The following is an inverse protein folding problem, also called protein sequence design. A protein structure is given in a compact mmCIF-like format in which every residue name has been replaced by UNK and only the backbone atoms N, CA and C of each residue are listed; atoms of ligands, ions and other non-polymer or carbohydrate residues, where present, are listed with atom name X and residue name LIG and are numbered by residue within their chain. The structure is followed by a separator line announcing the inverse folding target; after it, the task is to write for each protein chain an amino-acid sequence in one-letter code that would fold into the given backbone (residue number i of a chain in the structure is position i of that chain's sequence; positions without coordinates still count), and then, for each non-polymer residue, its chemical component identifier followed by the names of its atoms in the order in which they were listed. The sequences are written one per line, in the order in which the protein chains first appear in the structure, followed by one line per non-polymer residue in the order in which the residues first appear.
data_IF_723038713877
#
_entry.id   IF_723038713877
#
_cell.length_a   1.000
_cell.length_b   1.000
_cell.length_c   1.000
_cell.angle_alpha   90.00
_cell.angle_beta   90.00
_cell.angle_gamma   90.00
#
_symmetry.space_group_name_H-M   'P 1'
#
loop_
_entity.id
_entity.type
_entity.pdbx_description
1 polymer ?
#
# COMPACT_ATOMS: atom_id res chain seq x y z
N UNK A 1 -12.48 6.92 26.34
CA UNK A 1 -13.52 5.82 26.05
C UNK A 1 -12.92 5.03 24.45
N UNK A 2 -12.19 3.95 24.95
CA UNK A 2 -11.35 2.98 24.02
C UNK A 2 -12.78 2.35 23.08
N UNK A 3 -13.16 2.67 22.28
CA UNK A 3 -13.96 2.07 21.40
C UNK A 3 -13.26 0.97 20.26
N UNK A 4 -13.43 -0.66 20.70
CA UNK A 4 -12.89 -1.39 19.88
C UNK A 4 -13.24 -1.76 18.84
N UNK A 5 -12.20 -1.19 17.79
CA UNK A 5 -12.30 -1.50 16.03
C UNK A 5 -11.90 -2.59 15.78
N UNK A 6 -12.88 -3.90 15.11
CA UNK A 6 -12.84 -4.98 14.81
C UNK A 6 -12.49 -5.23 13.53
N UNK A 7 -10.96 -5.09 13.35
CA UNK A 7 -11.03 -5.07 12.46
C UNK A 7 -10.45 -3.92 11.34
N UNK A 8 -10.01 -2.85 11.62
CA UNK A 8 -9.27 -1.86 10.72
C UNK A 8 -8.09 -2.80 10.25
N UNK A 9 -7.71 -3.42 8.97
CA UNK A 9 -6.71 -3.77 8.39
C UNK A 9 -6.22 -2.64 7.32
N UNK A 10 -4.84 -2.19 7.40
CA UNK A 10 -3.68 -1.67 6.32
C UNK A 10 -3.08 -2.78 5.63
N UNK A 11 -3.22 -2.72 4.35
CA UNK A 11 -2.21 -4.04 3.99
C UNK A 11 -1.52 -2.89 2.60
N UNK A 12 0.13 -2.41 2.72
CA UNK A 12 1.12 -2.09 2.04
C UNK A 12 2.44 -3.27 1.02
N UNK A 13 2.25 -3.29 -0.13
CA UNK A 13 2.80 -4.22 -0.64
C UNK A 13 4.03 -3.24 -1.56
N UNK A 14 5.22 -2.86 -1.35
CA UNK A 14 5.85 -2.11 -2.04
C UNK A 14 7.27 -2.75 -3.13
N UNK A 15 7.14 -3.60 -3.67
CA UNK A 15 7.90 -4.74 -4.75
C UNK A 15 8.99 -3.42 -5.45
N UNK A 16 10.28 -3.46 -5.57
CA UNK A 16 10.91 -3.08 -6.10
C UNK A 16 12.30 -3.71 -6.83
N UNK A 17 12.55 -3.43 -8.33
CA UNK A 17 13.58 -3.77 -8.47
C UNK A 17 14.09 -2.81 -9.23
N UNK A 18 15.94 -3.28 -8.84
CA UNK A 18 16.85 -2.06 -9.39
C UNK A 18 18.30 -3.25 -10.32
N UNK A 19 18.22 -2.32 -11.40
CA UNK A 19 19.38 -3.39 -12.27
C UNK A 19 20.72 -1.70 -12.39
N UNK A 20 21.70 -2.44 -11.91
CA UNK A 20 23.03 -1.66 -11.55
C UNK A 20 23.87 -2.08 -12.31
N UNK A 21 24.37 -1.45 -12.93
CA UNK A 21 25.44 -1.60 -14.26
C UNK A 21 26.05 -0.27 -14.29
N UNK A 22 27.46 -0.48 -13.86
CA UNK A 22 28.76 0.47 -13.25
C UNK A 22 27.85 2.04 -13.15
N UNK A 23 28.30 2.85 -13.80
CA UNK A 23 27.70 4.24 -13.05
C UNK A 23 26.14 4.19 -13.36
N UNK A 24 25.44 3.60 -14.15
CA UNK A 24 23.92 3.68 -14.29
C UNK A 24 23.28 2.89 -13.33
N UNK A 25 22.42 3.11 -12.91
CA UNK A 25 20.88 2.31 -11.71
C UNK A 25 19.57 2.43 -12.34
N UNK A 26 18.97 1.76 -12.65
CA UNK A 26 17.87 1.71 -13.41
C UNK A 26 16.84 0.66 -12.00
N UNK A 27 15.73 1.65 -11.58
CA UNK A 27 15.08 1.17 -10.63
C UNK A 27 13.74 1.43 -10.80
N UNK A 28 12.68 0.33 -11.39
CA UNK A 28 11.10 0.12 -10.68
C UNK A 28 10.66 -0.06 -9.71
N UNK A 29 9.49 0.62 -9.27
CA UNK A 29 8.86 0.60 -8.05
C UNK A 29 7.19 0.30 -8.00
N UNK A 30 6.37 -0.68 -8.00
CA UNK A 30 5.34 -0.64 -7.68
C UNK A 30 4.75 -1.13 -6.25
N UNK A 31 3.90 0.12 -5.92
CA UNK A 31 3.41 0.16 -4.24
C UNK A 31 2.23 -0.02 -4.83
N UNK A 32 1.06 -0.60 -3.75
CA UNK A 32 -0.19 -1.04 -3.37
C UNK A 32 -0.54 -0.90 -2.09
N UNK A 33 -1.18 -0.11 -1.66
CA UNK A 33 -2.10 0.14 -0.14
C UNK A 33 -3.44 0.31 -0.82
N UNK A 34 -3.95 -1.09 0.63
CA UNK A 34 -5.55 -1.30 0.59
C UNK A 34 -5.92 -0.84 2.01
N UNK A 35 -6.80 -0.28 2.02
CA UNK A 35 -7.76 0.01 3.86
C UNK A 35 -9.03 -0.44 3.80
N UNK A 36 -9.64 -1.49 4.73
CA UNK A 36 -10.55 -1.61 4.52
C UNK A 36 -11.19 -0.81 5.96
N UNK A 37 -12.44 -0.07 5.60
CA UNK A 37 -13.16 1.09 6.50
C UNK A 37 -14.98 0.62 6.25
N UNK A 38 -15.46 -0.32 7.15
CA UNK A 38 -16.36 -0.52 7.57
C UNK A 38 -17.63 -0.22 8.61
N UNK A 39 -18.33 0.05 8.67
CA UNK A 39 -19.65 0.64 9.83
C UNK A 39 -19.85 -0.50 10.78
N UNK A 40 -19.49 -0.26 11.67
CA UNK A 40 -19.93 -1.30 12.82
C UNK A 40 -21.34 -1.47 12.94
N UNK A 41 -21.93 -2.74 13.34
CA UNK A 41 -23.62 -2.37 13.17
C UNK A 41 -23.70 -2.85 14.61
N UNK A 42 -24.89 -2.73 15.04
CA UNK A 42 -25.33 -2.95 16.93
C UNK A 42 -24.95 -5.27 17.36
N UNK A 43 -25.25 -5.49 15.90
CA UNK A 43 -24.81 -6.97 16.14
C UNK A 43 -23.30 -7.47 15.69
N UNK A 44 -22.01 -6.36 15.86
CA UNK A 44 -21.26 -6.88 15.57
C UNK A 44 -20.53 -7.39 14.33
N UNK A 45 -21.83 -7.30 13.17
CA UNK A 45 -21.16 -7.83 11.95
C UNK A 45 -21.18 -6.49 11.01
N UNK A 46 -19.94 -6.37 10.44
CA UNK A 46 -19.26 -5.14 9.80
C UNK A 46 -20.29 -4.99 8.12
N UNK A 47 -21.01 -4.35 7.54
CA UNK A 47 -21.78 -4.05 6.25
C UNK A 47 -20.70 -2.80 5.38
N UNK A 48 -20.75 -3.24 4.22
CA UNK A 48 -20.45 -2.05 3.44
C UNK A 48 -18.92 -1.57 3.97
N UNK A 49 -17.50 -2.41 3.69
CA UNK A 49 -16.14 -2.64 3.59
C UNK A 49 -16.23 -1.53 2.18
N UNK A 50 -16.12 -0.38 2.12
CA UNK A 50 -15.02 0.49 1.09
C UNK A 50 -13.71 0.30 1.44
N UNK A 51 -12.96 -0.48 0.59
CA UNK A 51 -11.54 -0.72 0.40
C UNK A 51 -10.98 0.07 -0.78
N UNK A 52 -10.69 1.22 -0.28
CA UNK A 52 -9.93 2.10 -0.75
C UNK A 52 -9.03 2.08 -1.36
N UNK A 53 -8.28 1.25 -2.30
CA UNK A 53 -7.06 0.78 -3.09
C UNK A 53 -5.92 2.11 -3.95
N UNK A 54 -4.77 2.01 -3.70
CA UNK A 54 -4.35 3.46 -3.79
C UNK A 54 -3.15 2.49 -4.59
N UNK A 55 -2.74 2.91 -6.07
CA UNK A 55 -1.52 2.13 -6.83
C UNK A 55 -0.50 3.47 -6.81
N UNK A 56 0.40 2.92 -6.58
CA UNK A 56 2.05 3.91 -7.54
C UNK A 56 2.87 3.48 -8.05
N UNK A 57 3.38 4.08 -9.29
CA UNK A 57 4.47 3.66 -9.72
C UNK A 57 5.79 4.66 -9.57
N UNK A 58 6.53 4.25 -9.49
CA UNK A 58 8.13 4.72 -9.62
C UNK A 58 9.06 4.04 -10.56
N UNK A 59 9.84 4.95 -11.00
CA UNK A 59 10.73 4.54 -12.40
C UNK A 59 11.71 5.35 -12.04
N UNK A 60 12.85 5.34 -11.48
CA UNK A 60 14.38 6.15 -11.69
C UNK A 60 15.53 5.61 -12.47
N UNK A 61 16.13 6.53 -12.92
CA UNK A 61 17.66 6.29 -13.70
C UNK A 61 18.60 7.42 -12.84
N UNK A 62 19.23 6.69 -12.58
CA UNK A 62 20.28 7.55 -11.68
C UNK A 62 21.77 7.73 -12.51
N UNK A 63 22.50 8.41 -12.76
CA UNK A 63 24.22 8.11 -13.28
C UNK A 63 25.22 8.83 -12.07
N UNK A 64 25.99 7.96 -11.66
CA UNK A 64 27.20 8.36 -10.81
C UNK A 64 28.21 8.99 -11.76
N UNK A 65 28.25 10.38 -11.53
CA UNK A 65 29.71 10.73 -12.25
C UNK A 65 30.96 10.70 -11.50
#
# INVERSE_FOLDING_TARGET
MLIALQRTHIYRASPRITFISNKLSLSAEIELTAAAYGRPQLNGTVIKTQEPKNFRYLFAAVYNF
#
